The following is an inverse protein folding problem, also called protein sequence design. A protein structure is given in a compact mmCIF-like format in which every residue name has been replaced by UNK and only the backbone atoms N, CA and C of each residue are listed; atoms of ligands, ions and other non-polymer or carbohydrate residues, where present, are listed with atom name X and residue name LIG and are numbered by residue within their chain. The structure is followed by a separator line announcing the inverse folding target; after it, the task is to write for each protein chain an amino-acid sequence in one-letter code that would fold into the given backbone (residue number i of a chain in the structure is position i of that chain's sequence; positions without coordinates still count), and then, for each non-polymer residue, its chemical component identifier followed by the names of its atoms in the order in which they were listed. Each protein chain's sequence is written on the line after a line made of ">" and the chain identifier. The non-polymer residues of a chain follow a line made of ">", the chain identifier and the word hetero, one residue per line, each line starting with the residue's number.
data_IF_687402360921
#
_entry.id   IF_687402360921
#
_cell.length_a   1.000
_cell.length_b   1.000
_cell.length_c   1.000
_cell.angle_alpha   90.00
_cell.angle_beta   90.00
_cell.angle_gamma   90.00
#
_symmetry.space_group_name_H-M   'P 1'
#
loop_
_entity.id
_entity.type
_entity.pdbx_description
1 polymer ?
#
# COMPACT_ATOMS: atom_id res chain seq x y z
N UNK A 1 -11.96 -1.85 15.39
CA UNK A 1 -11.69 -0.24 15.26
C UNK A 1 -10.07 0.16 15.42
N UNK A 2 -9.48 -0.48 16.69
CA UNK A 2 -8.49 0.43 16.93
C UNK A 2 -7.03 -0.25 16.34
N UNK A 3 -7.02 -1.00 15.28
CA UNK A 3 -6.13 -1.24 14.08
C UNK A 3 -5.84 -0.05 13.42
N UNK A 4 -7.08 0.20 13.37
CA UNK A 4 -7.26 1.26 11.94
C UNK A 4 -6.83 2.64 12.54
N UNK A 5 -6.88 2.84 14.25
CA UNK A 5 -6.14 4.42 14.57
C UNK A 5 -4.75 4.06 15.02
N UNK A 6 -4.76 2.81 15.36
CA UNK A 6 -3.15 2.79 15.56
C UNK A 6 -2.25 3.06 14.27
N UNK A 7 -2.60 2.21 12.96
CA UNK A 7 -1.83 2.10 11.46
C UNK A 7 -1.99 3.88 11.30
N UNK A 8 -3.41 4.64 11.05
CA UNK A 8 -2.78 5.95 11.09
C UNK A 8 -1.93 6.78 11.33
N UNK A 9 -2.20 6.30 13.28
CA UNK A 9 -1.29 7.46 13.91
C UNK A 9 0.41 7.29 13.64
N UNK A 10 0.69 5.95 13.76
CA UNK A 10 2.14 5.04 13.40
C UNK A 10 2.85 5.71 12.21
N UNK A 11 1.65 5.93 10.98
CA UNK A 11 2.39 6.28 9.66
C UNK A 11 1.78 7.43 9.32
N UNK A 12 1.58 8.63 10.45
CA UNK A 12 1.44 9.93 9.48
C UNK A 12 0.60 10.10 8.65
N UNK A 13 -0.56 9.49 8.34
CA UNK A 13 -0.83 9.27 7.37
C UNK A 13 -2.48 10.19 6.96
N UNK A 14 -3.03 11.10 6.47
CA UNK A 14 -3.88 11.99 6.30
C UNK A 14 -5.37 11.27 6.30
N UNK A 15 -6.30 11.67 7.23
CA UNK A 15 -7.49 11.12 7.38
C UNK A 15 -8.11 10.62 6.06
N UNK A 16 -7.96 11.11 4.93
CA UNK A 16 -8.42 10.88 3.73
C UNK A 16 -8.02 9.29 3.30
N UNK A 17 -6.96 8.86 4.08
CA UNK A 17 -7.19 7.14 3.80
C UNK A 17 -7.81 6.57 4.72
N UNK A 18 -8.72 7.09 5.87
CA UNK A 18 -9.48 6.04 6.24
C UNK A 18 -9.84 4.96 6.09
N UNK A 19 -10.40 4.90 4.64
CA UNK A 19 -11.35 4.16 4.22
C UNK A 19 -10.54 2.81 3.32
N UNK A 20 -8.97 3.20 3.26
CA UNK A 20 -8.32 2.12 2.65
C UNK A 20 -7.83 1.51 3.59
N UNK A 21 -7.38 2.14 4.98
CA UNK A 21 -6.67 1.20 6.18
C UNK A 21 -7.72 0.54 6.80
N UNK A 22 -9.37 1.01 6.99
CA UNK A 22 -10.19 -0.18 6.71
C UNK A 22 -10.39 -1.32 6.15
N UNK A 23 -9.90 -1.16 4.92
CA UNK A 23 -10.10 -2.15 3.65
C UNK A 23 -8.80 -3.37 3.83
N UNK A 24 -7.60 -2.64 4.62
CA UNK A 24 -6.75 -3.42 4.61
C UNK A 24 -6.76 -4.14 6.03
N UNK A 25 -7.05 -3.26 6.64
CA UNK A 25 -7.56 -4.19 8.59
C UNK A 25 -8.67 -5.19 7.80
N UNK A 26 -9.49 -5.00 7.07
CA UNK A 26 -10.47 -6.27 7.53
C UNK A 26 -9.69 -7.44 6.30
N UNK A 27 -9.33 -6.55 4.99
CA UNK A 27 -8.15 -7.64 4.81
C UNK A 27 -7.40 -8.82 5.20
N UNK A 28 -6.51 -8.01 6.60
CA UNK A 28 -5.39 -8.13 7.27
C UNK A 28 -6.42 -9.42 8.02
N UNK A 29 -7.39 -8.88 8.73
CA UNK A 29 -7.90 -9.90 9.93
C UNK A 29 -8.50 -10.97 9.11
N UNK A 30 -9.31 -10.86 8.29
CA UNK A 30 -9.81 -11.77 7.30
C UNK A 30 -8.99 -13.35 6.95
N UNK A 31 -7.48 -12.98 6.72
CA UNK A 31 -6.37 -13.93 6.08
C UNK A 31 -5.81 -14.27 7.71
N UNK A 32 -5.63 -13.45 8.25
CA UNK A 32 -4.50 -13.89 9.78
C UNK A 32 -5.18 -15.50 10.20
N UNK A 33 -5.85 -15.80 9.94
CA UNK A 33 -6.08 -17.29 10.73
C UNK A 33 -5.66 -18.47 9.53
N UNK A 34 -5.24 -18.42 8.16
CA UNK A 34 -4.87 -19.14 7.49
C UNK A 34 -3.33 -18.79 6.46
N UNK A 35 -2.33 -19.43 7.31
CA UNK A 35 -0.86 -19.69 6.99
C UNK A 35 0.31 -18.26 6.93
N UNK A 36 1.32 -18.74 7.07
CA UNK A 36 2.53 -17.30 7.06
C UNK A 36 2.82 -17.07 5.37
N UNK A 37 1.70 -15.98 6.01
CA UNK A 37 1.29 -14.97 4.63
C UNK A 37 2.23 -13.97 4.93
N UNK A 38 2.91 -13.71 3.61
CA UNK A 38 4.03 -12.39 3.59
C UNK A 38 2.88 -11.35 3.51
N UNK A 39 2.22 -10.85 4.59
CA UNK A 39 1.76 -9.38 5.09
C UNK A 39 2.51 -8.11 4.68
N UNK A 40 1.88 -6.95 3.97
CA UNK A 40 2.86 -6.29 3.85
C UNK A 40 1.94 -4.98 4.51
N UNK A 41 2.73 -4.14 5.70
CA UNK A 41 1.87 -3.18 6.49
C UNK A 41 1.61 -1.98 6.09
N UNK A 42 0.32 -1.61 5.89
CA UNK A 42 0.11 -0.27 5.81
C UNK A 42 0.79 0.63 6.11
N UNK A 43 1.07 1.66 4.93
CA UNK A 43 1.77 2.65 5.23
C UNK A 43 3.15 2.71 5.01
N UNK A 44 3.89 1.50 4.47
CA UNK A 44 4.95 0.89 4.28
C UNK A 44 5.90 1.61 2.99
N UNK A 45 6.97 1.72 2.86
CA UNK A 45 7.36 2.08 1.97
C UNK A 45 7.92 0.85 0.74
N UNK A 46 7.19 1.49 -0.35
CA UNK A 46 7.61 0.12 -1.40
C UNK A 46 8.39 0.32 -2.65
N UNK A 47 8.78 -0.11 -3.72
CA UNK A 47 8.99 0.45 -4.99
C UNK A 47 8.05 -0.33 -5.84
N UNK A 48 7.05 0.48 -6.97
CA UNK A 48 6.31 0.38 -7.64
C UNK A 48 7.21 0.16 -8.45
N UNK A 49 6.85 -1.15 -9.45
CA UNK A 49 7.79 -1.44 -11.02
C UNK A 49 7.29 -0.27 -12.19
N UNK A 50 7.97 0.44 -12.14
CA UNK A 50 7.95 1.33 -13.40
C UNK A 50 7.76 0.74 -15.00
N UNK A 51 6.91 0.73 -15.63
CA UNK A 51 7.18 -0.19 -17.39
C UNK A 51 8.23 1.03 -18.06
N UNK A 52 8.92 -0.11 -18.74
CA UNK A 52 10.16 0.37 -19.70
C UNK A 52 9.71 1.18 -20.72
N UNK A 53 7.93 1.36 -20.92
CA UNK A 53 7.94 2.41 -21.95
C UNK A 53 8.17 3.66 -21.93
N UNK A 54 7.87 3.37 -20.11
CA UNK A 54 7.94 5.24 -19.68
C UNK A 54 9.30 5.53 -19.33
N UNK A 55 10.05 4.73 -19.45
CA UNK A 55 11.24 4.72 -18.98
C UNK A 55 12.79 5.00 -19.92
N UNK A 56 13.84 6.21 -19.94
CA UNK A 56 14.52 6.48 -20.86
C UNK A 56 15.55 5.77 -20.43
N UNK A 57 16.87 5.62 -21.35
CA UNK A 57 17.78 5.49 -20.67
C UNK A 57 18.74 5.48 -19.64
N UNK A 58 18.85 4.43 -18.66
CA UNK A 58 19.58 5.40 -17.29
C UNK A 58 18.67 5.52 -16.51
N UNK A 59 16.91 5.54 -16.32
CA UNK A 59 15.85 5.92 -15.29
C UNK A 59 15.88 4.81 -14.73
N UNK A 60 15.41 4.99 -13.27
CA UNK A 60 15.25 4.44 -11.95
C UNK A 60 14.06 3.36 -12.60
N UNK A 61 14.34 1.90 -12.30
CA UNK A 61 13.60 0.80 -12.93
C UNK A 61 12.42 0.28 -11.99
N UNK A 62 12.20 1.63 -10.72
CA UNK A 62 11.41 1.39 -9.53
C UNK A 62 11.01 3.24 -8.95
N UNK A 63 9.70 3.21 -8.98
CA UNK A 63 9.20 4.66 -8.38
C UNK A 63 8.97 4.26 -6.77
N UNK A 64 8.95 5.23 -5.64
CA UNK A 64 8.94 5.02 -4.63
C UNK A 64 7.37 5.08 -4.38
N UNK A 65 7.04 4.65 -3.14
CA UNK A 65 5.39 4.70 -3.30
C UNK A 65 5.12 4.18 -1.62
N UNK A 66 4.25 4.71 -1.08
CA UNK A 66 3.27 4.09 -0.20
C UNK A 66 2.61 3.19 -0.48
N UNK A 67 2.40 1.93 0.12
CA UNK A 67 1.70 0.97 0.17
C UNK A 67 -0.26 1.35 0.60
N UNK A 68 -0.94 1.14 0.25
CA UNK A 68 -2.04 1.32 0.79
C UNK A 68 -3.19 0.35 0.48
N UNK A 69 -3.43 -0.72 0.08
CA UNK A 69 -3.86 -1.47 -0.02
C UNK A 69 -3.58 -2.86 -0.54
N UNK A 70 -4.18 -4.34 -0.10
CA UNK A 70 -4.49 -4.84 -1.20
C UNK A 70 -5.82 -4.59 -2.15
N UNK A 71 -5.82 -5.46 -3.10
CA UNK A 71 -6.88 -5.49 -4.13
C UNK A 71 -7.57 -6.57 -4.04
N UNK A 72 -9.24 -6.54 -3.71
CA UNK A 72 -10.23 -7.47 -3.42
C UNK A 72 -10.30 -8.98 -4.88
N UNK A 73 -10.25 -8.38 -5.69
CA UNK A 73 -10.46 -8.89 -6.70
C UNK A 73 -8.97 -9.33 -7.41
N UNK A 74 -7.69 -8.96 -7.70
CA UNK A 74 -6.62 -8.89 -7.95
C UNK A 74 -5.76 -9.37 -7.37
N UNK A 75 -4.22 -10.48 -7.63
CA UNK A 75 -3.43 -10.20 -6.81
C UNK A 75 -2.75 -9.36 -7.04
N UNK A 76 -3.42 -8.15 -7.02
CA UNK A 76 -2.33 -6.91 -7.25
C UNK A 76 -2.40 -5.64 -5.59
N UNK A 77 -1.91 -4.92 -5.56
CA UNK A 77 -1.74 -4.12 -4.57
C UNK A 77 -2.33 -2.75 -5.08
N UNK A 78 -2.63 -1.78 -4.31
CA UNK A 78 -3.12 -0.05 -4.63
C UNK A 78 -1.62 0.55 -3.84
N UNK A 79 -0.46 1.10 -4.86
CA UNK A 79 -0.04 2.06 -3.96
C UNK A 79 -0.03 3.52 -3.97
N UNK A 80 0.35 4.64 -2.97
CA UNK A 80 0.43 5.56 -3.57
C UNK A 80 1.80 6.52 -3.55
N UNK A 81 1.80 7.41 -4.81
CA UNK A 81 2.75 8.05 -5.06
C UNK A 81 2.73 9.13 -4.38
N UNK A 82 3.81 9.94 -3.81
CA UNK A 82 3.84 11.38 -3.36
C UNK A 82 4.33 12.40 -3.82
N UNK A 83 5.11 11.81 -5.06
CA UNK A 83 5.86 12.85 -6.68
C UNK A 83 4.75 13.22 -7.24
N UNK A 84 3.72 12.54 -7.21
CA UNK A 84 2.56 12.28 -8.91
C UNK A 84 1.81 13.45 -7.68
N UNK A 85 1.97 14.06 -6.77
CA UNK A 85 0.46 15.12 -6.08
C UNK A 85 0.79 16.21 -6.75
N UNK A 86 1.01 16.27 -8.01
CA UNK A 86 0.48 17.88 -9.24
C UNK A 86 -0.68 17.71 -10.19
#
# INVERSE_FOLDING_TARGET
>A
MDMVRCMLKAKQIPREFLVEVVATTIYILNRFPTKNLHLRVFGCITYAHVPNELRKKLDDKGEMCIFIRYNTNLKAYKFYNLEKRR
#
